data_IF_686636275608
#
_entry.id   IF_686636275608
#
_cell.length_a   1.000
_cell.length_b   1.000
_cell.length_c   1.000
_cell.angle_alpha   90.00
_cell.angle_beta   90.00
_cell.angle_gamma   90.00
#
_symmetry.space_group_name_H-M   'P 1'
#
loop_
_entity.id
_entity.type
_entity.pdbx_description
1 polymer ?
#
# COMPACT_ATOMS: atom_id res chain seq x y z
N UNK A 1 10.31 -19.80 -21.51
CA UNK A 1 8.74 -19.74 -21.43
C UNK A 1 7.97 -18.89 -20.45
N UNK A 2 8.87 -18.87 -18.94
CA UNK A 2 8.31 -18.06 -18.14
C UNK A 2 8.09 -16.21 -18.59
N UNK A 3 9.52 -15.93 -19.20
CA UNK A 3 9.40 -14.31 -19.64
C UNK A 3 8.03 -14.02 -20.71
N UNK A 4 8.30 -15.69 -21.78
CA UNK A 4 7.25 -15.27 -22.50
C UNK A 4 5.85 -15.04 -22.38
N UNK A 5 4.98 -15.81 -21.90
CA UNK A 5 3.62 -15.68 -21.14
C UNK A 5 3.79 -14.77 -20.22
N UNK A 6 4.17 -14.20 -19.46
CA UNK A 6 4.73 -13.02 -18.91
C UNK A 6 4.37 -11.64 -19.95
N UNK A 7 4.78 -11.68 -20.97
CA UNK A 7 5.15 -10.49 -21.67
C UNK A 7 3.35 -10.42 -22.22
N UNK A 8 3.43 -11.67 -22.90
CA UNK A 8 1.65 -11.61 -23.20
C UNK A 8 0.43 -11.26 -21.74
N UNK A 9 0.92 -11.93 -21.17
CA UNK A 9 -0.18 -11.47 -19.57
C UNK A 9 -0.26 -10.10 -19.30
N UNK A 10 1.19 -9.08 -19.24
CA UNK A 10 1.49 -8.03 -18.84
C UNK A 10 0.55 -7.44 -19.97
N UNK A 11 0.65 -7.93 -20.93
CA UNK A 11 -0.37 -6.59 -22.75
C UNK A 11 -1.54 -6.69 -22.20
N UNK A 12 -2.15 -7.51 -21.54
CA UNK A 12 -3.17 -7.80 -21.08
C UNK A 12 -4.40 -7.61 -22.26
N UNK A 13 -4.39 -7.80 -23.26
CA UNK A 13 -5.24 -7.29 -24.67
C UNK A 13 -6.25 -9.21 -25.07
N UNK A 14 -7.28 -9.02 -24.94
CA UNK A 14 -7.75 -10.46 -25.57
C UNK A 14 -6.94 -11.25 -26.11
N UNK A 15 -6.40 -10.52 -26.84
CA UNK A 15 -5.58 -11.33 -27.88
C UNK A 15 -4.22 -11.95 -27.05
N UNK A 16 -3.83 -11.06 -26.52
CA UNK A 16 -2.60 -11.72 -25.74
C UNK A 16 -2.87 -12.58 -24.74
N UNK A 17 -4.21 -12.40 -24.10
CA UNK A 17 -4.69 -13.52 -23.13
C UNK A 17 -5.08 -14.86 -23.67
N UNK A 18 -5.36 -14.78 -24.98
CA UNK A 18 -5.74 -16.19 -25.85
C UNK A 18 -4.40 -16.47 -26.16
N UNK A 19 -3.25 -15.91 -26.72
CA UNK A 19 -1.87 -16.41 -26.78
C UNK A 19 -1.34 -17.30 -25.60
N UNK A 20 -1.46 -16.57 -24.52
CA UNK A 20 -1.43 -17.13 -23.07
C UNK A 20 -2.02 -18.73 -23.11
N UNK A 21 -3.20 -19.02 -23.64
CA UNK A 21 -3.85 -20.00 -23.66
C UNK A 21 -2.97 -21.05 -24.74
N UNK A 22 -2.84 -20.54 -25.68
CA UNK A 22 -2.11 -21.49 -26.58
C UNK A 22 -0.61 -21.71 -26.71
N UNK A 23 0.11 -20.84 -25.39
CA UNK A 23 1.06 -21.16 -25.10
C UNK A 23 1.25 -22.33 -24.12
N UNK A 24 0.27 -22.45 -22.89
CA UNK A 24 -0.16 -23.50 -22.46
C UNK A 24 -0.68 -24.43 -22.60
N UNK A 25 -0.90 -24.73 -24.03
CA UNK A 25 -1.98 -26.01 -24.90
C UNK A 25 -0.84 -26.51 -25.35
N UNK A 26 -0.20 -26.01 -26.10
CA UNK A 26 1.22 -26.64 -26.99
C UNK A 26 2.68 -26.74 -26.08
N UNK A 27 2.35 -26.30 -24.86
CA UNK A 27 3.69 -26.78 -23.77
C UNK A 27 3.85 -28.06 -23.59
N UNK A 28 5.23 -28.66 -24.23
CA UNK A 28 5.67 -29.95 -24.43
C UNK A 28 5.61 -31.22 -23.63
N UNK A 29 5.61 -30.81 -22.10
CA UNK A 29 5.31 -31.43 -20.99
C UNK A 29 4.26 -30.79 -19.85
N UNK A 30 4.09 -31.39 -18.83
CA UNK A 30 3.45 -30.21 -17.46
C UNK A 30 4.87 -29.69 -16.71
N UNK A 31 5.85 -30.27 -16.97
CA UNK A 31 6.68 -28.81 -16.50
C UNK A 31 6.72 -27.34 -17.11
N UNK A 32 6.34 -27.56 -18.74
CA UNK A 32 6.90 -26.36 -19.32
C UNK A 32 5.61 -25.67 -18.92
N UNK A 33 4.61 -26.53 -18.89
CA UNK A 33 3.18 -25.89 -18.36
C UNK A 33 3.47 -24.97 -17.30
N UNK A 34 3.55 -25.99 -15.90
CA UNK A 34 4.25 -25.44 -14.55
C UNK A 34 4.97 -24.02 -14.54
N UNK A 35 6.12 -24.02 -15.55
CA UNK A 35 6.57 -22.64 -15.84
C UNK A 35 5.73 -21.50 -16.59
N UNK A 36 4.92 -21.96 -17.16
CA UNK A 36 4.59 -20.97 -17.90
C UNK A 36 3.30 -20.56 -16.55
N UNK A 37 2.54 -21.62 -16.04
CA UNK A 37 1.39 -20.91 -15.28
C UNK A 37 2.55 -20.06 -13.98
N UNK A 38 3.23 -20.20 -13.73
CA UNK A 38 4.19 -19.49 -12.32
C UNK A 38 4.48 -18.13 -13.12
N UNK A 39 5.00 -18.25 -14.64
CA UNK A 39 5.04 -16.93 -14.95
C UNK A 39 4.36 -16.15 -15.33
N UNK A 40 2.94 -16.45 -15.96
CA UNK A 40 1.15 -16.19 -15.70
C UNK A 40 1.19 -15.68 -14.66
N UNK A 41 1.15 -16.50 -13.14
CA UNK A 41 1.22 -15.70 -12.03
C UNK A 41 1.63 -14.90 -11.19
N UNK A 42 2.66 -14.95 -11.86
CA UNK A 42 3.60 -13.40 -11.53
C UNK A 42 3.18 -12.18 -12.38
N UNK A 43 3.19 -12.59 -13.63
CA UNK A 43 2.37 -11.40 -14.59
C UNK A 43 0.67 -10.87 -13.48
N UNK A 44 -0.03 -12.22 -13.10
CA UNK A 44 -1.27 -11.38 -12.84
C UNK A 44 -1.21 -11.27 -11.01
N UNK A 45 -0.07 -11.05 -10.75
CA UNK A 45 -0.02 -10.42 -9.24
C UNK A 45 -0.90 -9.07 -8.66
N UNK A 46 -1.62 -8.77 -7.99
CA UNK A 46 -2.04 -7.10 -7.89
C UNK A 46 -2.92 -7.28 -8.73
N UNK A 47 -3.25 -8.00 -9.68
CA UNK A 47 -4.48 -7.78 -11.08
C UNK A 47 -5.78 -9.01 -10.61
N UNK A 48 -6.87 -8.75 -10.82
CA UNK A 48 -8.09 -8.86 -11.15
C UNK A 48 -8.25 -10.34 -12.10
N UNK A 49 -8.72 -11.63 -11.89
CA UNK A 49 -8.91 -12.36 -12.85
C UNK A 49 -9.99 -12.75 -13.51
N UNK A 50 -11.38 -11.81 -12.86
CA UNK A 50 -12.98 -11.94 -13.65
C UNK A 50 -12.96 -12.18 -14.64
N UNK A 51 -12.07 -11.11 -15.71
CA UNK A 51 -12.23 -11.23 -17.08
C UNK A 51 -11.45 -12.20 -18.14
N UNK A 52 -10.92 -13.30 -17.58
CA UNK A 52 -9.81 -14.23 -18.26
C UNK A 52 -11.09 -14.63 -19.22
N UNK A 53 -10.22 -14.82 -20.80
CA UNK A 53 -11.04 -15.51 -21.79
C UNK A 53 -11.18 -17.17 -21.18
N UNK A 54 -12.26 -17.61 -21.62
CA UNK A 54 -12.79 -18.83 -21.39
C UNK A 54 -11.92 -20.03 -21.56
N UNK A 55 -11.02 -19.57 -22.40
CA UNK A 55 -10.00 -20.40 -23.65
C UNK A 55 -8.84 -20.40 -22.35
N UNK A 56 -8.43 -19.28 -21.76
CA UNK A 56 -7.22 -19.29 -20.71
C UNK A 56 -7.97 -20.06 -19.45
N UNK A 57 -8.88 -19.84 -19.27
CA UNK A 57 -9.26 -20.42 -17.88
C UNK A 57 -9.31 -22.54 -17.95
N UNK A 58 -9.59 -22.62 -19.32
CA UNK A 58 -9.85 -24.15 -19.67
C UNK A 58 -8.38 -24.31 -19.62
N UNK A 59 -7.38 -23.64 -20.61
CA UNK A 59 -5.74 -24.19 -20.22
C UNK A 59 -5.37 -24.14 -19.04
N UNK A 60 -5.39 -23.15 -18.05
CA UNK A 60 -5.12 -23.39 -16.96
C UNK A 60 -5.64 -24.47 -15.99
N UNK A 61 -6.69 -24.69 -16.49
CA UNK A 61 -7.05 -25.89 -15.80
C UNK A 61 -6.63 -27.12 -15.99
N UNK A 62 -6.71 -27.04 -17.33
CA UNK A 62 -5.80 -28.58 -18.23
C UNK A 62 -4.78 -29.09 -17.70
N UNK A 63 -3.91 -27.69 -17.08
CA UNK A 63 -2.77 -27.54 -16.47
C UNK A 63 -2.16 -27.90 -15.28
N UNK A 64 -3.69 -28.28 -14.60
CA UNK A 64 -3.77 -28.34 -13.37
C UNK A 64 -4.13 -27.69 -12.50
N UNK A 65 -4.93 -26.14 -12.93
CA UNK A 65 -5.76 -25.70 -12.21
C UNK A 65 -4.47 -24.67 -11.28
N UNK A 66 -3.17 -24.22 -11.51
CA UNK A 66 -2.51 -23.42 -10.93
C UNK A 66 -2.09 -23.47 -9.44
N UNK A 67 -1.85 -22.02 -8.95
CA UNK A 67 -1.63 -22.56 -7.61
C UNK A 67 -3.04 -22.24 -6.52
N UNK A 68 -2.86 -22.23 -5.63
CA UNK A 68 -4.03 -22.33 -4.78
C UNK A 68 -4.29 -20.89 -4.52
N UNK A 69 -3.46 -19.36 -5.06
CA UNK A 69 -2.95 -18.21 -4.63
C UNK A 69 -3.87 -17.99 -5.91
N UNK A 70 -3.19 -18.39 -7.09
CA UNK A 70 -3.96 -17.80 -8.55
C UNK A 70 -5.40 -18.47 -8.71
N UNK A 71 -6.29 -20.03 -7.99
CA UNK A 71 -7.50 -20.00 -7.82
C UNK A 71 -8.24 -19.46 -6.83
N UNK A 72 -7.54 -18.77 -5.53
CA UNK A 72 -8.38 -17.70 -4.95
C UNK A 72 -8.51 -15.95 -5.85
N UNK A 73 -7.74 -15.90 -6.45
CA UNK A 73 -7.86 -14.95 -7.09
C UNK A 73 -8.95 -14.90 -8.62
N UNK A 74 -8.97 -16.82 -8.56
CA UNK A 74 -9.98 -16.44 -9.67
C UNK A 74 -11.85 -16.38 -8.96
N UNK A 75 -11.23 -16.42 -7.72
CA UNK A 75 -12.51 -16.84 -6.81
C UNK A 75 -13.41 -17.78 -6.72
N UNK A 76 -12.82 -18.80 -6.85
CA UNK A 76 -12.87 -20.26 -6.66
C UNK A 76 -13.46 -20.28 -5.62
N UNK A 77 -14.70 -21.27 -5.32
CA UNK A 77 -15.33 -21.22 -4.08
C UNK A 77 -14.15 -22.36 -3.36
N UNK A 78 -13.54 -23.61 -3.28
CA UNK A 78 -12.20 -24.21 -2.50
C UNK A 78 -11.41 -23.60 -2.02
N UNK A 79 -10.69 -22.69 -3.00
CA UNK A 79 -9.40 -22.03 -2.95
C UNK A 79 -9.81 -20.84 -1.74
N UNK A 80 -10.98 -20.52 -2.12
CA UNK A 80 -11.52 -19.16 -0.94
C UNK A 80 -12.18 -20.09 0.54
N UNK A 81 -12.19 -21.36 0.74
CA UNK A 81 -12.92 -21.87 1.67
C UNK A 81 -11.45 -21.96 2.19
N UNK A 82 -10.61 -22.96 1.94
CA UNK A 82 -9.00 -23.09 2.35
C UNK A 82 -8.15 -21.96 2.85
N UNK A 83 -8.52 -20.84 2.24
CA UNK A 83 -7.75 -19.38 2.12
C UNK A 83 -8.51 -18.89 3.32
N UNK A 84 -9.62 -18.90 3.59
CA UNK A 84 -10.05 -18.00 4.85
C UNK A 84 -9.68 -19.48 5.96
N UNK A 85 -9.36 -20.39 6.04
CA UNK A 85 -9.61 -21.06 6.68
C UNK A 85 -8.33 -21.27 7.39
N UNK A 86 -7.18 -21.06 6.23
CA UNK A 86 -5.73 -21.19 6.64
C UNK A 86 -5.24 -19.50 7.48
N UNK A 87 -6.27 -18.27 7.03
CA UNK A 87 -5.89 -17.25 7.89
C UNK A 87 -6.38 -17.16 8.98
N UNK A 88 -7.66 -18.14 9.37
CA UNK A 88 -8.07 -18.18 10.50
C UNK A 88 -7.38 -18.80 11.38
N UNK A 89 -6.78 -19.88 10.79
CA UNK A 89 -5.52 -20.44 12.17
C UNK A 89 -4.08 -20.36 12.12
N UNK A 90 -4.33 -19.60 13.49
CA UNK A 90 -3.04 -19.21 13.90
C UNK A 90 -1.64 -19.64 13.78
N UNK A 91 -1.53 -21.40 13.45
CA UNK A 91 -0.47 -21.85 13.53
C UNK A 91 -0.02 -22.26 12.47
N UNK A 92 -0.86 -21.84 11.20
CA UNK A 92 -0.55 -21.95 10.00
C UNK A 92 0.77 -21.22 9.59
N UNK A 93 0.89 -21.87 8.65
CA UNK A 93 2.18 -20.63 7.90
C UNK A 93 2.16 -19.35 7.57
N UNK A 94 2.81 -18.49 8.45
CA UNK A 94 3.10 -17.10 8.55
C UNK A 94 2.71 -16.84 7.36
N UNK A 95 4.05 -16.93 6.14
CA UNK A 95 3.68 -16.46 4.67
C UNK A 95 2.85 -17.19 4.01
N UNK A 96 1.99 -18.11 3.97
CA UNK A 96 1.08 -18.51 3.14
C UNK A 96 -0.27 -17.44 3.86
N UNK A 97 -0.37 -17.60 5.04
CA UNK A 97 -1.82 -16.41 5.75
C UNK A 97 -1.07 -15.14 5.44
N UNK A 98 0.06 -14.50 5.02
CA UNK A 98 -0.17 -13.09 4.85
C UNK A 98 -0.22 -12.90 2.99
N UNK A 99 0.04 -13.90 2.26
CA UNK A 99 -0.34 -13.84 1.34
C UNK A 99 -1.56 -14.18 0.56
N UNK A 100 -2.15 -15.03 1.49
CA UNK A 100 -3.81 -14.86 1.16
C UNK A 100 -4.80 -13.66 1.83
N UNK A 101 -4.18 -13.52 2.94
CA UNK A 101 -4.67 -11.70 3.51
C UNK A 101 -4.66 -10.79 2.30
N UNK A 102 -3.03 -10.71 1.48
CA UNK A 102 -2.81 -9.60 0.74
C UNK A 102 -4.18 -9.65 -0.73
N UNK A 103 -3.93 -10.99 -1.33
CA UNK A 103 -5.15 -11.31 -2.13
C UNK A 103 -6.61 -11.10 -1.94
N UNK A 104 -7.11 -11.31 -0.71
CA UNK A 104 -8.71 -11.08 0.05
C UNK A 104 -8.56 -9.00 -0.20
N UNK A 105 -7.09 -8.04 -0.30
CA UNK A 105 -7.38 -7.14 -0.26
C UNK A 105 -7.07 -6.39 -2.32
N UNK A 106 -6.48 -7.65 -2.95
CA UNK A 106 -6.75 -7.54 -4.39
C UNK A 106 -8.22 -7.70 -5.23
N UNK A 107 -8.42 -8.83 -4.46
CA UNK A 107 -9.30 -9.46 -5.18
C UNK A 107 -11.08 -9.84 -3.89
N UNK A 108 -11.75 -8.52 -3.66
CA UNK A 108 -12.76 -8.48 -2.41
C UNK A 108 -13.87 -10.07 -2.45
N UNK A 109 -13.88 -10.69 -1.45
CA UNK A 109 -14.63 -11.39 -1.08
C UNK A 109 -15.51 -11.31 0.13
N UNK A 110 -16.51 -10.65 0.32
CA UNK A 110 -17.30 -10.29 1.78
C UNK A 110 -17.14 -11.50 3.01
N UNK A 111 -17.05 -12.75 2.63
CA UNK A 111 -16.69 -13.76 3.63
C UNK A 111 -15.61 -13.66 4.35
N UNK A 112 -14.39 -12.99 3.73
CA UNK A 112 -13.10 -12.43 3.99
C UNK A 112 -13.48 -11.53 5.12
N UNK A 113 -14.30 -10.56 5.36
CA UNK A 113 -14.15 -9.60 6.12
C UNK A 113 -14.05 -9.41 7.84
N UNK A 114 -14.90 -10.90 8.43
CA UNK A 114 -15.45 -11.30 9.35
C UNK A 114 -13.84 -11.52 9.95
N UNK A 115 -13.00 -12.85 8.99
CA UNK A 115 -11.53 -13.43 8.98
C UNK A 115 -10.75 -12.45 9.11
N UNK A 116 -10.88 -11.37 8.17
CA UNK A 116 -9.42 -10.37 8.88
C UNK A 116 -9.71 -9.43 9.64
N UNK A 117 -10.52 -8.90 10.13
CA UNK A 117 -11.28 -8.48 11.33
C UNK A 117 -10.91 -9.43 12.79
N UNK A 118 -11.59 -10.67 12.96
CA UNK A 118 -10.57 -11.33 13.99
C UNK A 118 -8.89 -11.08 14.01
N UNK A 119 -8.09 -11.43 12.65
CA UNK A 119 -6.66 -11.08 12.37
C UNK A 119 -6.72 -9.63 13.79
N UNK A 120 -6.87 -8.66 12.81
CA UNK A 120 -6.70 -7.52 13.62
C UNK A 120 -6.56 -7.59 15.13
N UNK A 121 -7.87 -8.40 15.44
CA UNK A 121 -8.42 -7.83 16.95
C UNK A 121 -7.40 -8.86 17.68
N UNK A 122 -7.30 -10.03 17.35
CA UNK A 122 -6.21 -10.99 18.63
C UNK A 122 -5.35 -12.15 17.89
N UNK A 123 -4.86 -11.67 16.58
CA UNK A 123 -3.53 -12.49 16.07
C UNK A 123 -2.72 -11.58 16.79
N UNK A 124 -1.23 -12.32 17.04
CA UNK A 124 -0.10 -11.95 18.04
C UNK A 124 1.06 -10.97 16.78
N UNK A 125 0.77 -11.43 15.82
CA UNK A 125 1.99 -10.70 14.31
C UNK A 125 1.22 -9.42 13.97
N UNK A 126 2.05 -8.53 14.40
CA UNK A 126 1.92 -6.97 13.73
C UNK A 126 1.70 -6.96 12.18
N UNK A 127 2.64 -7.61 11.44
CA UNK A 127 2.74 -7.87 10.46
C UNK A 127 1.18 -8.16 9.21
N UNK A 128 0.47 -9.65 10.25
CA UNK A 128 -0.85 -9.99 9.92
C UNK A 128 -1.77 -9.19 9.73
N UNK A 129 -1.88 -8.28 11.18
CA UNK A 129 -2.65 -7.64 11.51
C UNK A 129 -2.72 -6.12 10.95
N UNK A 130 -1.66 -6.12 10.08
CA UNK A 130 -1.08 -4.61 9.37
C UNK A 130 -1.76 -4.87 7.90
N UNK A 131 -1.89 -6.15 7.70
CA UNK A 131 -2.04 -6.34 6.24
C UNK A 131 -3.77 -6.67 6.25
N UNK A 132 -3.99 -7.22 7.59
CA UNK A 132 -5.36 -7.46 7.20
C UNK A 132 -6.40 -5.41 7.22
N UNK A 133 -5.60 -5.00 7.90
CA UNK A 133 -6.32 -3.46 7.98
C UNK A 133 -5.53 -2.95 6.38
N UNK A 134 -4.73 -2.89 5.93
CA UNK A 134 -4.36 -2.44 4.54
C UNK A 134 -5.50 -3.17 3.65
N UNK A 135 -5.72 -4.67 3.74
CA UNK A 135 -6.51 -5.59 2.74
C UNK A 135 -8.01 -5.28 3.01
N UNK A 136 -8.51 -4.49 4.12
CA UNK A 136 -9.73 -4.40 4.23
C UNK A 136 -9.95 -3.20 3.51
N UNK A 137 -9.12 -2.25 3.12
CA UNK A 137 -9.40 -0.79 2.48
C UNK A 137 -10.18 -1.22 0.82
N UNK A 138 -9.77 -2.35 0.52
CA UNK A 138 -10.20 -2.68 -0.85
C UNK A 138 -12.13 -2.47 -0.73
N UNK A 139 -12.50 -3.18 0.32
CA UNK A 139 -13.61 -3.09 0.53
C UNK A 139 -14.92 -2.03 0.85
N UNK A 140 -16.18 -2.65 0.49
CA UNK A 140 -17.11 -1.34 0.19
C UNK A 140 -18.28 -1.44 1.94
N UNK A 141 -18.19 -2.68 2.71
CA UNK A 141 -18.91 -2.57 3.89
C UNK A 141 -19.08 -1.29 4.98
N UNK A 142 -19.74 -1.19 5.36
CA UNK A 142 -19.54 0.41 5.77
C UNK A 142 -19.57 -0.02 7.62
N UNK A 143 -19.39 -0.88 8.00
CA UNK A 143 -19.39 -1.49 9.13
C UNK A 143 -17.69 -2.29 9.40
N UNK A 144 -17.37 -2.11 8.70
CA UNK A 144 -15.71 -1.85 8.66
C UNK A 144 -15.65 -1.03 9.35
N UNK A 145 -15.50 0.61 9.04
CA UNK A 145 -15.21 1.54 10.06
C UNK A 145 -15.38 1.82 11.38
N UNK A 146 -16.76 1.42 11.83
CA UNK A 146 -17.34 1.04 13.21
C UNK A 146 -16.77 0.38 13.62
N UNK A 147 -16.46 -1.04 13.37
CA UNK A 147 -15.43 -2.18 13.80
C UNK A 147 -14.01 -1.21 14.06
N UNK A 148 -13.56 -0.89 13.22
CA UNK A 148 -11.76 -0.44 13.37
C UNK A 148 -12.03 0.95 14.52
N UNK A 149 -12.97 1.65 14.29
CA UNK A 149 -12.91 2.66 15.61
C UNK A 149 -13.44 1.97 16.56
N UNK A 150 -14.25 0.89 17.12
CA UNK A 150 -14.15 -0.10 18.40
C UNK A 150 -12.70 -0.22 18.82
N UNK A 151 -11.75 -1.11 17.68
CA UNK A 151 -10.45 -1.26 18.22
C UNK A 151 -9.36 -0.30 18.20
N UNK A 152 -9.37 1.03 17.92
CA UNK A 152 -8.43 2.22 17.51
C UNK A 152 -7.95 2.07 18.98
N UNK A 153 -8.19 2.54 19.82
CA UNK A 153 -7.82 3.01 21.40
C UNK A 153 -6.69 1.84 21.78
N UNK A 154 -7.02 0.51 21.50
CA UNK A 154 -6.70 -0.83 21.70
C UNK A 154 -5.14 -1.11 20.58
N UNK A 155 -5.10 -0.35 19.51
CA UNK A 155 -3.95 -0.88 18.88
C UNK A 155 -2.50 -0.35 19.01
N UNK A 156 -1.70 -1.09 19.55
CA UNK A 156 -0.19 -0.18 19.04
C UNK A 156 -0.30 0.82 18.62
N UNK A 157 0.72 2.06 18.57
CA UNK A 157 0.91 3.17 17.45
C UNK A 157 0.91 2.89 16.08
N UNK A 158 2.32 2.23 15.49
CA UNK A 158 2.08 2.06 14.51
C UNK A 158 1.15 1.02 13.39
N UNK A 159 0.25 0.07 14.43
CA UNK A 159 -1.59 -0.23 13.85
C UNK A 159 -2.37 0.72 13.65
N UNK A 160 -2.11 1.59 14.82
CA UNK A 160 -3.12 2.17 15.05
C UNK A 160 -3.20 3.32 13.86
N UNK A 161 -2.02 3.84 13.28
CA UNK A 161 -1.48 4.48 12.28
C UNK A 161 -2.44 3.89 10.77
N UNK A 162 -2.07 2.77 10.80
CA UNK A 162 -2.77 1.67 9.57
C UNK A 162 -3.74 1.64 9.84
N UNK A 163 -4.55 1.42 10.99
CA UNK A 163 -6.55 1.57 11.20
C UNK A 163 -6.79 3.33 10.66
N UNK A 164 -6.25 4.25 10.98
CA UNK A 164 -6.85 5.24 10.45
C UNK A 164 -6.04 5.39 9.09
N UNK A 165 -5.38 5.44 8.57
CA UNK A 165 -4.74 5.02 6.90
C UNK A 165 -6.51 4.46 6.69
N UNK A 166 -6.84 3.11 6.77
CA UNK A 166 -8.14 2.34 6.50
C UNK A 166 -9.19 3.74 6.80
N UNK A 167 -9.45 3.99 7.83
CA UNK A 167 -11.11 4.65 8.30
C UNK A 167 -10.86 6.24 7.24
N UNK A 168 -9.74 6.56 7.12
CA UNK A 168 -9.30 7.81 5.91
C UNK A 168 -9.59 7.34 4.58
N UNK A 169 -9.82 6.27 4.13
CA UNK A 169 -9.21 6.34 2.63
C UNK A 169 -10.74 5.95 2.16
N UNK A 170 -11.89 6.18 2.97
CA UNK A 170 -13.65 6.22 1.84
C UNK A 170 -14.38 7.35 2.79
N UNK A 171 -15.08 7.86 2.22
CA UNK A 171 -15.89 8.69 2.83
C UNK A 171 -16.76 8.28 3.92
N UNK A 172 -17.39 7.45 3.56
CA UNK A 172 -18.53 6.88 4.78
C UNK A 172 -17.41 6.67 5.96
N UNK A 173 -15.94 5.98 5.94
CA UNK A 173 -15.56 5.42 7.53
C UNK A 173 -14.70 7.00 7.74
N UNK A 174 -14.49 8.14 6.78
CA UNK A 174 -13.89 8.97 7.09
C UNK A 174 -15.29 10.11 8.17
N UNK A 175 -16.33 9.61 7.62
CA UNK A 175 -17.45 10.62 8.28
C UNK A 175 -17.43 10.02 9.87
N UNK A 176 -17.57 8.53 9.91
CA UNK A 176 -17.31 7.89 11.18
C UNK A 176 -16.42 8.36 11.98
N UNK A 177 -15.45 8.43 11.43
CA UNK A 177 -13.78 8.33 12.45
C UNK A 177 -14.50 9.59 12.43
N UNK A 178 -14.08 10.91 12.07
CA UNK A 178 -14.93 12.31 12.46
C UNK A 178 -15.69 12.10 13.35
N UNK A 179 -16.99 11.74 13.26
CA UNK A 179 -17.78 11.81 14.59
C UNK A 179 -17.29 11.17 15.62
N UNK A 180 -16.05 10.10 15.67
CA UNK A 180 -15.64 9.29 17.32
C UNK A 180 -14.81 10.15 17.43
N UNK A 181 -14.11 11.34 17.00
CA UNK A 181 -13.85 12.47 17.43
C UNK A 181 -14.02 13.35 17.65
N UNK A 182 -15.49 13.57 17.00
CA UNK A 182 -16.05 14.70 17.93
C UNK A 182 -17.24 14.45 19.06
N UNK A 183 -17.26 12.89 19.30
CA UNK A 183 -17.50 12.48 20.63
C UNK A 183 -16.68 12.43 21.35
N UNK A 184 -15.50 12.76 21.46
CA UNK A 184 -14.20 12.79 21.95
C UNK A 184 -14.20 10.89 22.75
N UNK A 185 -14.30 9.67 21.84
CA UNK A 185 -14.29 8.82 21.94
C UNK A 185 -12.57 8.33 21.06
N UNK A 186 -12.54 9.09 19.94
CA UNK A 186 -10.85 9.29 19.39
C UNK A 186 -9.95 10.50 19.81
N UNK A 187 -9.19 10.42 21.25
CA UNK A 187 -8.99 11.89 21.34
C UNK A 187 -8.19 12.31 19.65
N UNK A 188 -8.40 13.70 19.67
CA UNK A 188 -7.64 14.49 18.13
C UNK A 188 -6.35 14.60 17.98
N UNK A 189 -5.93 14.33 18.87
CA UNK A 189 -4.49 14.37 19.74
C UNK A 189 -3.33 13.15 18.78
N UNK A 190 -4.25 12.15 19.14
CA UNK A 190 -3.64 11.06 18.17
C UNK A 190 -3.80 10.82 16.98
N UNK A 191 -4.16 11.89 16.20
CA UNK A 191 -4.26 11.69 14.27
C UNK A 191 -3.36 12.43 14.07
N UNK A 192 -2.51 11.59 13.58
CA UNK A 192 -1.24 12.64 12.86
C UNK A 192 -1.59 13.56 11.75
N UNK A 193 -0.68 14.28 11.05
CA UNK A 193 -1.04 15.15 10.28
C UNK A 193 -1.47 14.90 8.64
N UNK A 194 -0.57 13.66 8.34
CA UNK A 194 -1.01 13.14 7.64
C UNK A 194 -2.26 12.73 7.07
N UNK A 195 -2.64 11.85 8.53
CA UNK A 195 -4.20 11.67 8.16
C UNK A 195 -5.20 12.68 8.23
N UNK A 196 -4.88 13.69 8.73
CA UNK A 196 -5.94 15.05 8.59
C UNK A 196 -5.87 15.25 7.20
N UNK A 197 -4.54 15.38 6.71
CA UNK A 197 -4.53 15.76 4.98
C UNK A 197 -5.43 14.43 4.22
N UNK A 198 -5.33 13.61 4.56
CA UNK A 198 -6.38 12.21 3.60
C UNK A 198 -8.02 12.95 4.05
N UNK A 199 -8.21 13.03 4.97
CA UNK A 199 -9.33 13.75 4.89
C UNK A 199 -9.43 14.49 4.19
N UNK A 200 -8.96 15.47 3.78
CA UNK A 200 -9.62 16.98 3.18
C UNK A 200 -9.56 16.15 1.31
N UNK A 201 -8.53 15.00 1.21
CA UNK A 201 -8.34 14.60 -0.03
C UNK A 201 -10.05 14.24 -0.41
N UNK A 202 -10.52 13.79 0.10
CA UNK A 202 -12.10 13.50 -0.39
C UNK A 202 -13.41 14.95 -0.54
N UNK A 203 -12.69 16.01 -0.48
CA UNK A 203 -12.98 17.24 -1.17
C UNK A 203 -14.80 17.09 -0.61
N UNK A 204 -15.20 16.87 0.42
CA UNK A 204 -16.90 17.22 0.90
C UNK A 204 -16.98 18.55 2.11
N UNK A 205 -17.93 18.52 1.90
CA UNK A 205 -17.85 20.28 2.73
C UNK A 205 -18.31 19.98 4.59
N UNK A 206 -18.34 18.89 4.69
CA UNK A 206 -18.38 17.99 5.92
C UNK A 206 -17.62 17.70 6.86
N UNK A 207 -16.65 16.97 5.91
CA UNK A 207 -15.70 16.41 6.56
C UNK A 207 -14.26 17.37 6.47
N UNK A 208 -14.67 18.39 5.39
CA UNK A 208 -13.56 19.93 5.46
C UNK A 208 -13.75 20.92 6.77
N UNK A 209 -14.87 20.63 7.05
CA UNK A 209 -15.69 21.74 8.49
C UNK A 209 -15.09 20.96 9.84
N UNK A 210 -15.55 19.38 9.75
CA UNK A 210 -15.30 18.90 10.93
C UNK A 210 -13.74 18.85 11.30
N UNK A 211 -12.83 18.84 9.67
CA UNK A 211 -11.56 19.01 10.22
C UNK A 211 -10.86 20.03 10.59
N UNK A 212 -11.27 21.15 10.09
CA UNK A 212 -11.67 22.43 10.66
C UNK A 212 -11.54 22.81 12.14
N UNK A 213 -12.68 21.66 12.20
CA UNK A 213 -13.46 22.10 14.13
C UNK A 213 -12.18 21.56 14.91
N UNK A 214 -12.09 20.41 14.76
CA UNK A 214 -10.76 20.00 15.24
C UNK A 214 -9.71 19.86 15.34
N UNK A 215 -9.23 20.42 14.30
CA UNK A 215 -7.25 20.50 13.86
C UNK A 215 -6.91 21.85 13.25
N UNK A 216 -8.37 23.15 13.10
CA UNK A 216 -7.74 24.36 12.44
C UNK A 216 -7.50 23.96 10.90
N UNK A 217 -6.84 25.05 10.91
CA UNK A 217 -6.35 25.08 9.29
C UNK A 217 -5.48 24.06 9.32
N UNK A 218 -5.69 22.80 8.51
CA UNK A 218 -4.74 21.66 8.08
C UNK A 218 -4.11 22.11 6.81
N UNK A 219 -2.92 22.88 6.71
CA UNK A 219 -2.25 22.93 6.14
C UNK A 219 -0.66 23.13 5.97
N UNK A 220 0.07 22.76 5.45
CA UNK A 220 1.63 22.41 6.21
C UNK A 220 2.12 23.54 6.03
N UNK A 221 3.66 24.01 6.46
CA UNK A 221 4.06 25.23 6.18
C UNK A 221 3.49 25.60 4.64
N UNK A 222 3.65 26.91 4.23
CA UNK A 222 3.69 27.59 3.13
C UNK A 222 5.15 27.63 2.45
N UNK A 223 5.46 27.52 1.43
CA UNK A 223 6.81 27.34 0.85
C UNK A 223 7.64 29.02 1.39
N UNK A 224 6.90 29.67 1.43
CA UNK A 224 7.56 31.20 2.07
C UNK A 224 8.16 30.45 3.31
N UNK A 225 7.46 29.92 4.10
CA UNK A 225 7.60 29.35 5.74
C UNK A 225 8.58 28.30 5.69
N UNK A 226 9.01 27.56 4.86
CA UNK A 226 9.79 26.66 4.48
C UNK A 226 11.39 27.11 4.35
N UNK A 227 11.11 28.56 3.44
CA UNK A 227 12.29 29.16 2.82
C UNK A 227 12.74 29.47 3.89
N UNK A 228 11.71 30.39 4.67
CA UNK A 228 12.45 31.05 5.54
C UNK A 228 13.20 29.45 6.66
N UNK A 229 12.81 28.89 7.29
CA UNK A 229 13.34 27.68 8.07
C UNK A 229 14.30 27.26 7.53
N UNK A 230 14.40 26.87 5.88
CA UNK A 230 15.57 26.54 5.54
C UNK A 230 17.02 27.47 5.68
N UNK A 231 16.71 29.15 5.13
CA UNK A 231 17.54 30.19 5.58
C UNK A 231 17.94 30.26 7.49
N UNK A 232 16.95 29.85 8.48
CA UNK A 232 17.17 30.01 9.60
C UNK A 232 18.26 28.68 10.11
N UNK A 233 18.20 27.86 9.20
CA UNK A 233 18.64 26.00 9.35
C UNK A 233 19.83 26.48 8.89
N UNK A 234 20.52 26.94 7.87
CA UNK A 234 21.56 26.96 6.98
C UNK A 234 22.62 27.66 7.92
N UNK A 235 21.98 29.11 8.15
CA UNK A 235 22.96 30.06 9.15
C UNK A 235 23.59 29.35 10.49
N UNK A 236 22.59 28.78 10.95
CA UNK A 236 22.82 28.05 11.75
C UNK A 236 23.75 27.08 11.66
N UNK A 237 23.85 26.07 10.83
CA UNK A 237 24.73 25.21 10.43
C UNK A 237 25.87 25.57 10.10
N UNK A 238 26.31 26.95 9.08
CA UNK A 238 27.23 27.42 8.81
C UNK A 238 28.10 27.71 9.79
N UNK A 239 27.38 28.18 11.15
CA UNK A 239 28.20 29.12 11.92
C UNK A 239 28.37 28.28 13.08
N UNK A 240 27.91 26.96 13.02
CA UNK A 240 28.30 26.03 13.98
C UNK A 240 29.89 25.85 14.11
N UNK A 241 30.14 25.54 15.53
CA UNK A 241 31.49 25.41 15.80
C UNK A 241 31.32 23.51 16.47
N UNK A 242 31.86 22.96 14.58
CA UNK A 242 32.65 21.66 15.12
C UNK A 242 32.30 20.94 13.33
N UNK A 243 32.23 19.39 13.17
CA UNK A 243 31.46 18.96 12.28
C UNK A 243 30.77 17.63 12.43
N UNK A 244 30.00 17.62 11.86
CA UNK A 244 29.08 16.48 12.03
C UNK A 244 29.87 14.96 11.87
N UNK A 245 29.42 14.21 12.99
CA UNK A 245 29.66 12.76 12.77
C UNK A 245 29.06 12.01 11.81
N UNK A 246 29.51 11.69 11.11
CA UNK A 246 29.46 10.23 10.19
C UNK A 246 28.44 8.97 10.63
N UNK A 247 29.18 8.55 11.56
CA UNK A 247 28.88 7.36 12.55
C UNK A 247 27.38 7.64 13.19
N UNK A 248 27.48 9.01 14.15
CA UNK A 248 26.17 9.34 14.67
C UNK A 248 24.84 9.59 13.14
N UNK A 249 25.28 10.48 12.29
CA UNK A 249 24.47 10.39 11.09
C UNK A 249 23.63 9.42 10.37
N UNK A 250 24.77 7.91 10.49
CA UNK A 250 24.26 7.08 10.03
C UNK A 250 23.19 6.09 10.91
N UNK A 251 23.44 6.38 11.99
CA UNK A 251 22.11 5.86 12.52
C UNK A 251 20.57 6.63 12.55
N UNK A 252 21.24 7.83 12.61
CA UNK A 252 19.40 8.83 12.38
C UNK A 252 19.48 8.63 10.76
N UNK A 253 20.20 8.42 9.47
CA UNK A 253 19.71 7.94 8.56
C UNK A 253 18.34 6.90 8.47
N UNK A 254 19.37 6.17 8.99
CA UNK A 254 18.61 4.58 8.78
C UNK A 254 17.52 4.47 9.38
N UNK A 255 17.37 5.34 10.47
CA UNK A 255 15.60 5.22 11.05
C UNK A 255 14.93 5.87 10.62
N UNK A 256 15.32 7.34 9.57
CA UNK A 256 14.39 8.12 9.19
C UNK A 256 14.34 8.04 8.12
N UNK A 257 15.33 8.28 6.72
CA UNK A 257 15.38 7.89 5.31
C UNK A 257 15.86 7.03 5.14
N UNK A 258 16.74 6.36 5.76
CA UNK A 258 17.01 4.40 5.22
C UNK A 258 15.34 3.54 5.25
N UNK A 259 14.80 4.19 5.85
CA UNK A 259 13.47 3.52 5.47
C UNK A 259 12.82 3.64 3.77
N UNK A 260 13.07 4.35 3.20
CA UNK A 260 12.81 4.61 1.74
C UNK A 260 13.86 5.12 0.91
N UNK A 261 15.04 5.12 0.99
CA UNK A 261 16.11 5.33 0.60
C UNK A 261 17.63 4.76 0.21
N UNK A 262 18.21 4.28 -0.32
CA UNK A 262 19.44 3.86 -0.22
C UNK A 262 20.15 4.63 -0.36
N UNK A 263 21.53 3.94 0.75
CA UNK A 263 22.97 4.85 0.42
C UNK A 263 23.98 3.80 0.57
N UNK A 264 24.81 3.48 -0.26
CA UNK A 264 25.56 3.03 -0.65
C UNK A 264 24.71 1.59 -0.89
N UNK A 265 24.87 0.48 0.12
CA UNK A 265 24.32 -0.62 0.32
C UNK A 265 23.20 -1.25 1.05
N UNK A 266 22.88 0.33 2.15
CA UNK A 266 21.79 0.11 3.10
C UNK A 266 20.72 0.92 2.54
N UNK A 267 19.37 0.42 3.14
CA UNK A 267 18.26 1.13 3.12
C UNK A 267 16.60 0.82 2.10
N UNK A 268 15.98 1.53 1.82
CA UNK A 268 14.86 1.29 1.25
C UNK A 268 14.74 1.35 -0.15
N UNK A 269 14.31 1.07 -1.22
CA UNK A 269 14.29 1.07 -2.56
C UNK A 269 12.86 1.98 -2.91
N UNK A 270 12.36 2.72 -1.78
CA UNK A 270 11.37 3.59 -2.20
C UNK A 270 10.93 5.07 -3.16
N UNK A 271 12.48 5.42 -2.42
CA UNK A 271 12.81 6.52 -2.98
C UNK A 271 14.20 6.61 -3.59
N UNK A 272 15.00 7.55 -4.39
CA UNK A 272 15.71 7.59 -5.03
C UNK A 272 16.97 7.00 -3.90
N UNK A 273 18.09 6.81 -4.57
CA UNK A 273 19.25 5.84 -4.47
C UNK A 273 20.44 7.32 -4.38
N UNK A 274 20.51 7.39 -2.99
CA UNK A 274 21.30 8.61 -2.46
C UNK A 274 22.52 8.07 -3.13
N UNK A 275 23.21 7.39 -2.91
CA UNK A 275 25.02 7.09 -2.98
C UNK A 275 25.27 8.24 -3.66
N UNK A 276 24.84 8.56 -5.10
CA UNK A 276 25.93 9.59 -5.77
C UNK A 276 25.41 10.93 -5.55
N UNK A 277 24.21 11.05 -4.64
CA UNK A 277 23.93 12.61 -4.31
C UNK A 277 25.17 13.38 -3.47
N UNK A 278 25.05 15.06 -4.12
CA UNK A 278 26.08 15.54 -3.42
C UNK A 278 25.50 16.02 -2.19
N UNK A 279 26.28 15.37 -1.23
CA UNK A 279 26.07 15.31 0.37
C UNK A 279 26.84 16.54 0.78
N UNK A 280 27.42 17.31 0.79
CA UNK A 280 28.66 18.26 0.88
C UNK A 280 27.57 19.85 1.09
N UNK A 281 26.78 19.78 -0.18
CA UNK A 281 25.88 20.73 -0.01
C UNK A 281 24.64 20.88 0.94
N UNK A 282 24.52 21.59 2.14
CA UNK A 282 23.68 21.85 3.28
C UNK A 282 22.65 22.29 3.04
N UNK A 283 22.98 23.55 2.12
CA UNK A 283 21.88 24.09 1.59
C UNK A 283 20.60 23.55 0.74
N UNK A 284 21.03 22.48 -0.07
CA UNK A 284 20.96 21.73 -0.89
C UNK A 284 19.54 20.54 -0.25
N UNK A 285 20.58 20.01 0.81
CA UNK A 285 20.09 19.02 1.51
C UNK A 285 18.43 19.62 2.34
N UNK A 286 18.88 20.65 3.10
CA UNK A 286 17.90 21.68 3.88
C UNK A 286 16.88 21.73 2.85
N UNK A 287 16.70 21.78 1.75
CA UNK A 287 15.68 22.04 0.53
C UNK A 287 15.09 21.06 0.54
N UNK A 288 15.80 20.09 0.34
CA UNK A 288 15.32 18.29 0.03
C UNK A 288 14.51 17.97 1.46
N UNK A 289 15.10 18.29 2.38
CA UNK A 289 14.06 17.61 3.77
C UNK A 289 12.60 18.23 4.34
N UNK A 290 13.23 20.04 3.86
CA UNK A 290 12.30 20.93 4.70
C UNK A 290 11.34 21.31 3.88
N UNK A 291 11.33 21.13 2.17
CA UNK A 291 10.26 21.31 1.34
C UNK A 291 10.85 20.66 0.06
N UNK A 292 10.51 19.08 0.50
CA UNK A 292 10.97 18.07 -0.81
C UNK A 292 9.78 18.30 -1.93
N UNK A 293 8.61 19.00 -1.97
CA UNK A 293 7.84 19.17 -2.97
C UNK A 293 8.21 20.56 -4.22
N UNK A 294 9.72 21.07 -3.04
CA UNK A 294 9.93 22.17 -4.20
C UNK A 294 10.59 21.33 -5.32
N UNK A 295 11.26 20.58 -5.68
CA UNK A 295 11.71 19.51 -6.54
C UNK A 295 11.42 18.16 -6.54
N UNK A 296 10.16 17.77 -7.28
CA UNK A 296 9.86 15.78 -7.49
C UNK A 296 10.75 15.27 -8.41
N UNK A 297 11.56 14.65 -8.61
CA UNK A 297 12.77 13.51 -9.11
C UNK A 297 11.25 12.99 -10.14
N UNK A 298 11.14 13.15 -11.21
CA UNK A 298 10.30 12.23 -12.70
C UNK A 298 10.38 10.66 -11.64
N UNK A 299 10.00 10.12 -11.60
CA UNK A 299 9.74 8.85 -11.23
C UNK A 299 9.33 8.53 -9.96
N UNK A 300 9.42 9.21 -9.05
CA UNK A 300 9.22 9.55 -7.57
C UNK A 300 7.85 10.63 -7.36
N UNK A 301 7.03 10.72 -8.10
CA UNK A 301 6.16 11.43 -7.63
C UNK A 301 5.22 10.67 -7.05
N UNK A 302 4.31 11.44 -5.75
CA UNK A 302 3.00 10.71 -5.19
C UNK A 302 1.68 10.94 -5.64
N UNK A 303 1.17 9.75 -6.32
CA UNK A 303 -0.39 9.70 -7.12
C UNK A 303 -0.85 9.56 -6.09
N UNK A 304 -2.25 10.47 -6.15
CA UNK A 304 -3.72 9.93 -5.56
C UNK A 304 -4.80 9.81 -6.83
N UNK A 305 -4.98 8.17 -6.20
CA UNK A 305 -6.11 7.78 -6.84
C UNK A 305 -7.57 8.03 -6.30
N UNK A 306 -8.29 8.29 -7.21
CA UNK A 306 -10.04 7.94 -6.52
C UNK A 306 -10.56 6.94 -7.32
N UNK A 307 -11.27 6.04 -6.66
CA UNK A 307 -11.33 5.03 -7.48
C UNK A 307 -12.74 5.02 -7.67
N UNK A 308 -13.28 4.48 -8.55
CA UNK A 308 -15.11 4.49 -8.93
C UNK A 308 -15.91 4.31 -7.49
N UNK A 309 -15.18 2.98 -7.24
CA UNK A 309 -15.76 2.51 -5.57
C UNK A 309 -15.67 3.48 -4.47
N UNK A 310 -15.26 4.70 -4.44
CA UNK A 310 -15.27 6.16 -3.71
C UNK A 310 -13.87 5.64 -2.16
N UNK A 311 -13.28 4.98 -3.00
CA UNK A 311 -11.73 4.81 -2.02
C UNK A 311 -10.60 5.55 -2.46
N UNK A 312 -9.78 6.60 -1.53
CA UNK A 312 -8.64 6.85 -2.16
C UNK A 312 -7.35 6.18 -1.49
N UNK A 313 -6.69 6.26 -2.80
CA UNK A 313 -5.32 5.68 -2.85
C UNK A 313 -4.02 6.57 -2.81
N UNK A 314 -3.74 6.83 -2.09
CA UNK A 314 -2.05 7.04 -2.41
C UNK A 314 -0.80 6.50 -2.67
N UNK A 315 -0.06 7.35 -3.21
CA UNK A 315 1.50 5.79 -3.35
C UNK A 315 2.02 6.33 -4.92
N UNK A 316 3.31 6.02 -4.85
CA UNK A 316 4.09 6.07 -5.78
C UNK A 316 3.76 5.07 -6.82
N UNK A 317 3.75 5.63 -8.57
CA UNK A 317 3.26 4.29 -9.66
C UNK A 317 4.44 3.33 -9.16
N UNK A 318 4.35 2.59 -9.31
CA UNK A 318 5.53 0.92 -8.88
C UNK A 318 5.51 0.48 -10.50
N UNK A 319 4.05 0.16 -10.74
CA UNK A 319 4.13 -0.25 -12.20
C UNK A 319 2.51 0.20 -12.81
N UNK A 320 2.53 0.30 -14.08
CA UNK A 320 1.26 0.36 -14.80
C UNK A 320 0.90 0.26 -16.00
N UNK A 321 -0.29 -0.34 -16.84
CA UNK A 321 -0.70 -0.67 -18.05
C UNK A 321 -1.92 -0.09 -18.27
N UNK A 322 -2.63 -0.67 -19.68
CA UNK A 322 -4.10 -0.30 -19.61
C UNK A 322 -4.77 -1.05 -18.99
N UNK A 323 -4.86 -1.64 -18.00
CA UNK A 323 -5.99 -2.00 -17.34
C UNK A 323 -5.47 -1.93 -15.86
N UNK A 324 -4.41 -1.50 -15.25
CA UNK A 324 -3.83 -1.80 -13.42
C UNK A 324 -3.09 -0.35 -13.64
N UNK A 325 -3.03 0.36 -12.57
CA UNK A 325 -1.89 0.88 -11.93
C UNK A 325 -2.05 0.41 -10.54
N UNK A 326 -0.58 -0.11 -10.47
CA UNK A 326 0.35 -0.75 -9.27
C UNK A 326 0.75 0.57 -8.27
N UNK A 327 0.19 1.32 -7.35
CA UNK A 327 0.51 2.03 -6.15
C UNK A 327 1.04 1.27 -5.47
N UNK A 328 2.57 1.47 -4.86
CA UNK A 328 3.29 1.27 -3.86
C UNK A 328 2.83 2.72 -2.90
N UNK A 329 2.51 2.17 -1.89
CA UNK A 329 1.90 3.01 -0.53
C UNK A 329 3.43 3.41 0.03
N UNK A 330 3.25 4.03 1.08
CA UNK A 330 4.37 4.46 2.42
C UNK A 330 4.00 3.42 3.80
N UNK A 331 2.91 2.76 3.37
CA UNK A 331 2.39 2.13 4.96
C UNK A 331 2.54 0.13 4.47
#
# INVERSE_FOLDING_TARGET
LDRIIRRYALAGSRQDLLACAGLLQLAPSREHQQTLIKGFETAFAGRSLANLPDALIAAIKAAGGGSITLQLRQGLPEATRTALQTISTPTADKAQRLAFIRIFGEVTNPAAVPVLQQVVSKDKNEQLRRAALLSMQSYTDAGIGKRVITLHNTLPGPLRESAQSLLVSRRDWATQFLAAIDSGTIDKQAVPVEIQRKLLLHNNKDINNLVRKHFGQVSGATTQQMQKRIEELNDMLVTAKGAGNPYSGKVLYRQTCGKCHTLFTEGGKIGPDLTGFKRDDIRGILMNVINPSAEIRKGFENYTVLTESGRIVTGFIADQDNQVVVLRGVD
#
